data_IF_598613614352
#
_entry.id   IF_598613614352
#
_cell.length_a   1.000
_cell.length_b   1.000
_cell.length_c   1.000
_cell.angle_alpha   90.00
_cell.angle_beta   90.00
_cell.angle_gamma   90.00
#
_symmetry.space_group_name_H-M   'P 1'
#
loop_
_entity.id
_entity.type
_entity.pdbx_description
1 polymer ?
#
# COMPACT_ATOMS: atom_id res chain seq x y z
N UNK A 1 29.29 -9.96 -9.29
CA UNK A 1 27.87 -10.41 -9.12
C UNK A 1 27.05 -9.61 -9.08
N UNK A 2 25.77 -9.07 -10.21
CA UNK A 2 25.00 -8.03 -10.01
C UNK A 2 24.06 -7.96 -8.74
N UNK A 3 23.83 -9.15 -7.93
CA UNK A 3 22.86 -9.97 -7.52
C UNK A 3 22.39 -9.48 -6.58
N UNK A 4 22.99 -8.12 -6.02
CA UNK A 4 22.07 -7.93 -4.52
C UNK A 4 22.90 -5.97 -4.46
N UNK A 5 22.50 -5.25 -5.54
CA UNK A 5 22.47 -3.46 -5.11
C UNK A 5 21.85 -3.04 -4.23
N UNK A 6 22.68 -3.18 -2.64
CA UNK A 6 21.41 -2.79 -1.12
C UNK A 6 22.12 -1.50 -1.04
N UNK A 7 21.16 -0.70 -0.91
CA UNK A 7 21.05 0.26 -0.56
C UNK A 7 20.10 0.46 0.87
N UNK A 8 20.94 0.48 2.16
CA UNK A 8 20.39 1.10 3.32
C UNK A 8 20.60 1.78 4.63
N UNK A 9 20.33 2.37 5.22
CA UNK A 9 20.06 3.17 6.51
C UNK A 9 20.00 2.18 7.56
N UNK A 10 20.70 2.68 8.69
CA UNK A 10 20.72 1.28 9.53
C UNK A 10 20.65 2.57 10.92
N UNK A 11 20.54 3.86 10.47
CA UNK A 11 20.31 4.91 11.83
C UNK A 11 18.84 5.45 11.14
N UNK A 12 17.71 4.23 11.79
CA UNK A 12 16.22 4.80 11.16
C UNK A 12 15.40 4.72 12.23
N UNK A 13 15.34 4.60 13.33
CA UNK A 13 15.07 3.81 14.53
C UNK A 13 14.69 5.50 14.97
N UNK A 14 15.33 6.50 15.04
CA UNK A 14 14.88 7.94 15.71
C UNK A 14 13.76 8.66 14.55
N UNK A 15 13.93 8.18 13.35
CA UNK A 15 12.95 9.09 11.69
C UNK A 15 11.54 8.30 12.34
N UNK A 16 11.49 7.16 12.63
CA UNK A 16 10.38 6.15 12.65
C UNK A 16 9.72 6.55 14.13
N UNK A 17 10.26 6.56 15.10
CA UNK A 17 10.17 7.27 16.39
C UNK A 17 9.41 8.57 16.32
N UNK A 18 10.32 9.70 15.67
CA UNK A 18 9.21 10.78 15.38
C UNK A 18 8.41 10.95 14.56
N UNK A 19 8.19 9.92 13.52
CA UNK A 19 6.74 9.29 12.29
C UNK A 19 5.97 9.42 13.13
N UNK A 20 6.24 8.30 14.08
CA UNK A 20 5.15 8.03 15.13
C UNK A 20 4.57 8.82 16.15
N UNK A 21 5.27 9.66 16.75
CA UNK A 21 5.19 10.87 17.86
C UNK A 21 4.02 11.81 16.82
N UNK A 22 4.35 12.25 15.96
CA UNK A 22 3.98 13.37 14.49
C UNK A 22 2.49 12.75 13.93
N UNK A 23 1.84 11.62 14.35
CA UNK A 23 0.77 11.07 13.75
C UNK A 23 0.67 9.89 13.45
N UNK A 24 1.75 9.23 13.26
CA UNK A 24 1.89 7.52 13.22
C UNK A 24 0.90 6.71 14.38
N UNK A 25 0.96 7.03 15.15
CA UNK A 25 0.06 6.16 15.82
C UNK A 25 -1.30 6.79 15.78
N UNK A 26 -1.74 7.29 14.79
CA UNK A 26 -3.29 7.53 14.70
C UNK A 26 -4.09 6.14 14.04
N UNK A 27 -3.37 5.54 13.04
CA UNK A 27 -3.51 4.60 12.48
C UNK A 27 -3.93 3.63 13.21
N UNK A 28 -3.33 3.46 14.17
CA UNK A 28 -3.33 1.99 15.79
C UNK A 28 -4.49 2.35 16.27
N UNK A 29 -5.40 3.61 16.51
CA UNK A 29 -6.62 3.68 16.53
C UNK A 29 -7.87 2.97 16.64
N UNK A 30 -8.86 2.61 17.59
CA UNK A 30 -10.21 2.02 17.19
C UNK A 30 -10.91 2.86 16.05
N UNK A 31 -10.62 3.94 16.18
CA UNK A 31 -11.23 4.91 14.98
C UNK A 31 -10.64 4.76 13.85
N UNK A 32 -9.49 4.39 13.49
CA UNK A 32 -9.07 4.57 12.26
C UNK A 32 -8.96 2.89 11.54
N UNK A 33 -9.28 1.90 12.43
CA UNK A 33 -9.61 0.33 11.99
C UNK A 33 -11.12 0.50 11.80
N UNK A 34 -12.21 0.97 12.40
CA UNK A 34 -13.53 1.86 11.84
C UNK A 34 -13.80 2.30 10.79
N UNK A 35 -12.64 3.33 10.34
CA UNK A 35 -12.32 3.94 9.33
C UNK A 35 -11.89 3.03 7.58
N UNK A 36 -11.09 2.16 8.34
CA UNK A 36 -10.60 1.26 7.38
C UNK A 36 -11.50 0.39 6.67
N UNK A 37 -12.62 -0.22 8.10
CA UNK A 37 -13.45 -1.28 7.46
C UNK A 37 -14.67 -0.42 7.01
N UNK A 38 -15.45 0.65 7.13
CA UNK A 38 -16.36 1.15 6.21
C UNK A 38 -15.70 1.54 4.80
N UNK A 39 -14.51 1.84 4.59
CA UNK A 39 -13.73 2.49 3.23
C UNK A 39 -13.62 1.12 2.86
N UNK A 40 -13.65 -0.39 3.31
CA UNK A 40 -13.52 -1.79 2.62
C UNK A 40 -14.92 -1.98 2.10
N UNK A 41 -15.87 -1.81 2.65
CA UNK A 41 -17.59 -1.74 2.47
C UNK A 41 -17.89 -1.15 1.22
N UNK A 42 -17.43 0.74 1.29
CA UNK A 42 -17.83 1.24 0.14
C UNK A 42 -16.99 1.06 -0.93
N UNK A 43 -15.73 0.97 -1.02
CA UNK A 43 -14.40 0.17 -1.60
C UNK A 43 -14.68 -0.98 -2.94
N UNK A 44 -15.50 -1.97 -1.96
CA UNK A 44 -16.27 -3.25 -2.52
C UNK A 44 -17.30 -3.39 -3.26
N UNK A 45 -18.41 -1.66 -2.63
CA UNK A 45 -19.37 -1.76 -3.22
C UNK A 45 -19.09 -0.97 -4.92
N UNK A 46 -18.39 0.09 -4.91
CA UNK A 46 -17.89 0.85 -5.91
C UNK A 46 -17.19 0.17 -6.76
N UNK A 47 -16.51 -1.30 -6.22
CA UNK A 47 -15.50 -2.03 -7.55
C UNK A 47 -17.00 -3.11 -8.31
N UNK A 48 -17.76 -3.19 -7.52
CA UNK A 48 -18.91 -4.13 -7.93
C UNK A 48 -19.64 -3.08 -8.62
N UNK A 49 -19.97 -2.09 -8.66
CA UNK A 49 -20.57 -1.41 -10.00
C UNK A 49 -19.72 -1.51 -10.87
N UNK A 50 -18.62 -0.66 -10.75
CA UNK A 50 -17.52 -0.93 -11.87
C UNK A 50 -17.43 -2.26 -12.82
N UNK A 51 -17.81 -3.40 -12.29
CA UNK A 51 -17.78 -4.44 -12.22
C UNK A 51 -18.65 -5.04 -13.80
N UNK A 52 -19.69 -4.15 -13.46
CA UNK A 52 -21.10 -4.26 -13.86
C UNK A 52 -20.71 -3.87 -15.28
N UNK A 53 -20.22 -2.83 -15.09
CA UNK A 53 -20.00 -1.75 -16.39
C UNK A 53 -18.46 -1.33 -17.23
N UNK A 54 -17.75 -2.79 -17.09
CA UNK A 54 -17.12 -3.08 -17.28
C UNK A 54 -16.32 -2.45 -18.98
N UNK A 55 -17.12 -2.31 -19.98
CA UNK A 55 -17.25 -2.28 -21.58
C UNK A 55 -16.73 -0.58 -21.89
N UNK A 56 -16.63 0.18 -20.64
CA UNK A 56 -16.56 1.71 -20.73
C UNK A 56 -15.02 1.91 -20.78
N UNK A 57 -14.29 0.92 -19.91
CA UNK A 57 -13.29 1.47 -18.98
C UNK A 57 -12.07 1.31 -19.63
N UNK A 58 -11.96 0.67 -20.74
CA UNK A 58 -10.33 0.58 -21.79
C UNK A 58 -10.69 1.87 -22.78
N UNK A 59 -11.69 2.46 -22.99
CA UNK A 59 -11.53 3.44 -23.42
C UNK A 59 -10.96 5.25 -23.14
N UNK A 60 -11.37 5.17 -21.56
CA UNK A 60 -10.47 5.98 -20.96
C UNK A 60 -9.27 6.14 -20.97
N UNK A 61 -8.50 4.84 -21.55
CA UNK A 61 -6.66 4.92 -21.76
C UNK A 61 -6.67 5.63 -22.90
N UNK A 62 -7.48 5.93 -24.13
CA UNK A 62 -7.91 6.74 -25.47
C UNK A 62 -6.34 7.06 -26.05
N UNK A 63 -5.64 6.42 -26.81
CA UNK A 63 -4.65 7.44 -27.63
C UNK A 63 -3.02 7.35 -26.14
N UNK A 64 -3.41 6.95 -25.43
CA UNK A 64 -2.44 7.59 -23.85
C UNK A 64 -1.94 6.26 -23.32
N UNK A 65 -1.99 5.28 -23.53
CA UNK A 65 -2.17 3.75 -22.77
C UNK A 65 -0.23 3.58 -22.13
N UNK A 66 0.35 4.94 -22.69
CA UNK A 66 1.74 4.88 -22.03
C UNK A 66 1.72 5.73 -21.00
N UNK A 67 0.71 6.97 -20.67
CA UNK A 67 1.11 7.38 -19.55
C UNK A 67 0.28 6.85 -18.35
N UNK A 68 -0.95 5.80 -18.63
CA UNK A 68 -1.58 5.25 -17.96
C UNK A 68 -0.81 4.37 -17.17
N UNK A 69 -0.34 3.84 -18.30
CA UNK A 69 0.47 2.40 -17.23
C UNK A 69 1.81 2.93 -16.43
N UNK A 70 2.76 4.16 -16.80
CA UNK A 70 3.58 4.76 -16.17
C UNK A 70 3.23 5.17 -14.69
N UNK A 71 1.84 6.01 -15.22
CA UNK A 71 1.65 6.48 -13.67
C UNK A 71 0.87 5.83 -12.72
N UNK A 72 0.29 4.79 -13.29
CA UNK A 72 -0.57 3.34 -12.45
C UNK A 72 1.11 2.87 -11.78
N UNK A 73 1.42 2.73 -12.40
CA UNK A 73 2.99 2.06 -11.82
C UNK A 73 3.53 3.13 -10.56
N UNK A 74 3.95 3.96 -10.92
CA UNK A 74 4.29 4.99 -10.17
C UNK A 74 3.86 5.19 -8.67
N UNK A 75 2.36 5.04 -9.06
CA UNK A 75 1.55 5.01 -7.41
C UNK A 75 1.95 4.30 -7.17
N UNK A 76 1.69 2.73 -7.86
CA UNK A 76 1.71 1.05 -7.31
C UNK A 76 3.23 1.42 -6.25
N UNK A 77 3.98 1.63 -6.84
CA UNK A 77 5.76 2.16 -6.16
C UNK A 77 5.34 2.30 -4.93
N UNK A 78 5.21 3.66 -5.03
CA UNK A 78 4.85 4.17 -3.68
C UNK A 78 4.04 4.01 -2.87
N UNK A 79 3.07 3.45 -3.14
CA UNK A 79 2.47 2.35 -2.26
C UNK A 79 2.82 1.01 -1.85
N UNK A 80 3.68 0.45 -2.39
CA UNK A 80 4.79 -0.30 -1.81
C UNK A 80 5.86 0.24 -0.67
N UNK A 81 6.07 1.43 -1.16
CA UNK A 81 7.03 2.65 -0.19
C UNK A 81 6.40 2.22 0.94
N UNK A 82 5.11 3.03 1.32
CA UNK A 82 4.03 3.19 2.08
C UNK A 82 3.60 1.95 2.91
N UNK A 83 3.54 0.82 2.34
CA UNK A 83 2.83 -0.49 2.94
C UNK A 83 4.29 -0.97 4.17
N UNK A 84 5.72 -0.89 3.28
CA UNK A 84 6.58 -0.93 4.34
C UNK A 84 7.26 -0.14 5.54
N UNK A 85 6.53 1.34 5.21
CA UNK A 85 6.62 2.42 6.70
C UNK A 85 5.21 2.05 7.31
N UNK A 86 4.64 1.59 6.75
CA UNK A 86 3.77 1.46 8.17
C UNK A 86 3.81 -0.21 8.77
N UNK A 87 4.25 -1.11 8.08
CA UNK A 87 5.22 -2.28 9.07
C UNK A 87 5.92 -1.66 10.26
N UNK A 88 7.25 -0.71 9.76
CA UNK A 88 7.88 0.03 10.86
C UNK A 88 7.21 1.11 11.65
N UNK A 89 5.56 1.79 11.44
CA UNK A 89 5.47 1.90 12.33
C UNK A 89 4.55 1.41 13.84
N UNK A 90 4.18 0.14 12.84
CA UNK A 90 3.19 -1.03 13.83
C UNK A 90 4.33 -1.69 14.86
N UNK A 91 5.70 -1.70 14.28
CA UNK A 91 6.96 -2.18 15.09
C UNK A 91 7.08 -1.20 16.52
N UNK A 92 7.18 0.10 16.01
CA UNK A 92 7.33 1.42 16.84
C UNK A 92 6.07 1.30 18.21
N UNK A 93 4.85 1.11 17.52
CA UNK A 93 3.56 1.29 18.06
C UNK A 93 3.71 -0.01 19.10
N UNK A 94 4.30 -1.09 18.90
CA UNK A 94 4.32 -2.04 19.89
C UNK A 94 5.60 -2.38 20.61
N UNK A 95 6.22 -0.77 20.61
CA UNK A 95 7.92 -0.51 21.50
C UNK A 95 8.83 -1.26 21.00
N UNK A 96 8.85 -1.80 19.34
CA UNK A 96 10.11 -2.34 19.09
C UNK A 96 10.85 -1.86 18.24
N UNK A 97 11.98 -2.18 17.93
CA UNK A 97 13.36 -1.51 16.94
C UNK A 97 13.01 -1.97 15.63
N UNK A 98 12.92 -0.86 14.83
CA UNK A 98 12.73 -0.83 13.42
C UNK A 98 15.01 -0.86 12.99
N UNK A 99 15.54 -1.71 12.51
CA UNK A 99 16.70 -1.88 12.77
C UNK A 99 17.44 -1.60 11.65
N UNK A 100 16.71 -1.85 10.29
CA UNK A 100 17.05 -1.04 8.67
C UNK A 100 16.23 -0.66 8.42
N UNK A 101 16.10 0.26 6.78
CA UNK A 101 14.87 0.74 6.03
C UNK A 101 16.08 1.00 4.60
N UNK A 102 15.28 0.57 3.65
CA UNK A 102 16.58 0.92 2.45
C UNK A 102 15.73 -0.16 1.74
N UNK A 103 16.64 -0.08 0.09
CA UNK A 103 15.70 -0.51 -1.37
C UNK A 103 16.47 -1.00 -1.56
N UNK A 104 16.96 -2.67 -2.66
CA UNK A 104 17.32 -3.31 -3.25
C UNK A 104 16.70 -3.63 -4.69
N UNK A 105 17.19 -4.06 -5.59
CA UNK A 105 17.35 -4.23 -7.10
C UNK A 105 17.14 -6.38 -6.88
N UNK A 106 15.67 -6.44 -6.88
CA UNK A 106 15.63 -7.95 -7.71
C UNK A 106 16.01 -7.53 -8.84
N UNK A 107 16.40 -9.27 -9.33
CA UNK A 107 17.11 -9.05 -10.80
C UNK A 107 17.60 -8.33 -11.13
N UNK A 108 18.46 -6.94 -10.46
CA UNK A 108 18.96 -6.24 -11.00
C UNK A 108 18.35 -4.93 -11.24
N UNK A 109 17.22 -4.86 -11.54
CA UNK A 109 16.29 -3.62 -12.35
C UNK A 109 14.57 -3.36 -11.58
N UNK A 110 14.32 -4.59 -10.68
CA UNK A 110 13.06 -4.19 -10.25
C UNK A 110 13.34 -3.65 -8.84
N UNK A 111 13.10 -2.21 -8.66
CA UNK A 111 13.31 -1.72 -6.76
C UNK A 111 12.37 -2.56 -6.10
N UNK A 112 12.82 -2.54 -4.82
CA UNK A 112 11.75 -3.05 -3.68
C UNK A 112 12.32 -2.68 -2.45
N UNK A 113 11.37 -2.21 -1.78
CA UNK A 113 11.37 -1.32 -0.68
C UNK A 113 11.13 -2.53 0.64
N UNK A 114 11.90 -2.28 1.32
CA UNK A 114 12.51 -3.29 2.68
C UNK A 114 12.45 -2.50 4.21
N UNK A 115 11.80 -2.76 5.03
CA UNK A 115 11.84 -2.29 6.84
C UNK A 115 12.37 -3.13 7.30
N UNK A 116 13.70 -3.68 7.76
CA UNK A 116 13.47 -4.74 9.09
C UNK A 116 12.95 -4.34 10.54
N UNK A 117 11.84 -5.49 10.74
CA UNK A 117 11.10 -5.56 11.52
C UNK A 117 11.47 -6.56 12.53
N UNK A 118 12.82 -7.61 12.43
CA UNK A 118 12.77 -8.51 12.56
C UNK A 118 12.81 -8.56 14.21
N UNK A 119 13.08 -7.43 15.09
CA UNK A 119 12.52 -7.07 16.26
C UNK A 119 11.05 -7.21 16.72
N UNK A 120 10.36 -7.05 15.80
CA UNK A 120 9.03 -7.99 16.52
C UNK A 120 8.64 -9.25 16.74
N UNK A 121 8.96 -10.06 16.35
CA UNK A 121 9.18 -11.46 16.42
C UNK A 121 9.59 -11.65 18.60
N UNK A 122 10.17 -11.08 18.97
CA UNK A 122 10.27 -11.16 20.81
C UNK A 122 8.75 -10.14 21.31
N UNK A 123 8.05 -9.84 20.59
CA UNK A 123 7.10 -9.47 21.01
C UNK A 123 5.24 -10.39 20.97
N UNK A 124 4.65 -10.23 21.47
CA UNK A 124 3.35 -11.05 21.72
C UNK A 124 2.80 -11.50 20.27
N UNK A 125 2.15 -12.80 20.26
CA UNK A 125 1.52 -13.01 19.12
C UNK A 125 0.50 -12.18 18.45
N UNK A 126 -0.08 -11.10 19.31
CA UNK A 126 -0.96 -10.05 18.35
C UNK A 126 -0.22 -9.04 17.92
N UNK A 127 0.79 -8.72 18.46
CA UNK A 127 1.58 -7.66 18.20
C UNK A 127 2.37 -8.05 16.29
N UNK A 128 2.85 -9.36 16.44
CA UNK A 128 3.34 -9.93 15.34
C UNK A 128 2.08 -9.77 14.15
N UNK A 129 0.98 -10.35 14.93
CA UNK A 129 -0.09 -10.11 13.66
C UNK A 129 -0.48 -9.09 13.49
N UNK A 130 -0.35 -7.95 14.20
CA UNK A 130 -1.26 -7.02 13.68
C UNK A 130 -0.30 -5.86 12.44
N UNK A 131 1.24 -6.23 13.16
CA UNK A 131 2.20 -5.89 12.61
C UNK A 131 2.18 -6.35 10.91
N UNK A 132 2.12 -7.59 11.04
CA UNK A 132 2.25 -8.54 9.54
C UNK A 132 1.13 -7.92 8.60
N UNK A 133 0.03 -7.65 9.03
CA UNK A 133 -1.64 -7.37 8.37
C UNK A 133 -1.67 -5.95 8.16
N UNK A 134 -0.83 -4.78 8.80
CA UNK A 134 -1.13 -3.17 9.06
C UNK A 134 -0.01 -2.84 7.62
N UNK A 135 0.75 -3.57 6.98
CA UNK A 135 1.25 -3.04 5.67
C UNK A 135 0.16 -3.12 4.89
N UNK A 136 -0.45 -4.17 4.61
CA UNK A 136 -1.58 -4.96 3.98
C UNK A 136 -2.80 -3.85 3.98
N UNK A 137 -3.43 -3.59 4.92
CA UNK A 137 -4.69 -2.12 5.04
C UNK A 137 -4.07 -1.15 4.07
N UNK A 138 -2.91 -0.96 4.08
CA UNK A 138 -2.82 0.35 2.95
C UNK A 138 -3.04 -0.07 1.42
N UNK A 139 -3.39 -1.26 1.21
CA UNK A 139 -3.60 -1.79 -0.15
C UNK A 139 -5.24 -1.73 0.02
N UNK A 140 -5.54 -2.00 1.01
CA UNK A 140 -6.90 -1.98 1.23
C UNK A 140 -7.45 -0.64 1.24
N UNK A 141 -6.65 0.29 1.60
CA UNK A 141 -7.66 1.58 1.93
C UNK A 141 -7.35 2.18 0.98
N UNK A 142 -6.23 2.59 -0.08
CA UNK A 142 -6.08 3.01 -1.39
C UNK A 142 -6.43 2.30 -2.45
N UNK A 143 -6.98 1.30 -2.40
CA UNK A 143 -7.88 0.41 -3.58
C UNK A 143 -9.47 0.72 -3.33
N UNK A 144 -9.41 0.49 -1.97
CA UNK A 144 -10.82 1.36 -1.76
C UNK A 144 -11.29 2.56 -2.08
N UNK A 145 -10.36 3.88 -1.83
CA UNK A 145 -10.37 5.01 -2.66
C UNK A 145 -10.27 5.10 -3.73
N UNK A 146 -9.42 4.62 -4.49
CA UNK A 146 -9.72 4.68 -5.93
C UNK A 146 -10.46 4.10 -6.73
N UNK A 147 -11.45 3.05 -6.21
CA UNK A 147 -12.72 2.13 -6.57
C UNK A 147 -13.56 3.88 -6.39
N UNK A 148 -14.05 4.40 -5.39
CA UNK A 148 -14.70 5.24 -5.21
C UNK A 148 -14.64 6.50 -6.09
N UNK A 149 -13.35 6.77 -6.23
CA UNK A 149 -13.14 7.77 -7.32
C UNK A 149 -13.43 7.31 -8.78
N UNK A 150 -13.18 6.21 -8.98
CA UNK A 150 -13.42 5.78 -10.46
C UNK A 150 -14.77 5.39 -10.22
N UNK A 151 -15.82 5.53 -9.51
CA UNK A 151 -17.37 4.84 -9.39
C UNK A 151 -17.80 6.68 -10.06
N UNK A 152 -17.07 7.73 -9.42
CA UNK A 152 -18.03 8.78 -9.04
C UNK A 152 -17.46 9.72 -10.66
N UNK A 153 -16.41 9.26 -11.06
CA UNK A 153 -15.52 10.38 -12.52
C UNK A 153 -16.43 9.57 -13.96
N UNK A 154 -16.18 11.11 -14.47
CA UNK A 154 -17.36 10.52 -16.00
C UNK A 154 -16.80 9.68 -17.02
N UNK A 155 -17.66 9.00 -17.13
CA UNK A 155 -17.47 7.21 -17.91
C UNK A 155 -16.88 7.73 -19.45
N UNK A 156 -15.72 6.92 -19.27
CA UNK A 156 -14.52 7.05 -20.43
C UNK A 156 -13.48 8.58 -20.01
N UNK A 157 -13.63 8.61 -19.41
CA UNK A 157 -12.26 9.73 -18.71
C UNK A 157 -11.06 8.79 -18.00
N UNK A 158 -9.97 9.19 -18.50
CA UNK A 158 -8.91 8.63 -18.11
C UNK A 158 -9.23 8.95 -16.48
N UNK A 159 -9.32 9.87 -15.54
CA UNK A 159 -9.31 9.62 -14.28
C UNK A 159 -10.34 8.37 -14.33
N UNK A 160 -11.31 8.00 -14.37
CA UNK A 160 -12.05 6.31 -14.10
C UNK A 160 -11.01 5.94 -14.83
N UNK A 161 -10.31 5.62 -15.60
CA UNK A 161 -9.65 4.74 -16.10
C UNK A 161 -8.24 4.22 -15.52
N UNK A 162 -7.60 5.08 -14.91
CA UNK A 162 -6.54 5.54 -13.95
C UNK A 162 -6.96 5.00 -12.61
N UNK A 163 -8.54 5.39 -12.05
CA UNK A 163 -8.44 5.13 -10.61
C UNK A 163 -8.80 3.97 -10.65
N UNK A 164 -9.44 3.08 -11.67
CA UNK A 164 -10.14 2.16 -11.61
C UNK A 164 -9.19 0.84 -11.88
N UNK A 165 -7.87 1.36 -12.68
CA UNK A 165 -6.73 0.33 -12.65
C UNK A 165 -5.66 0.28 -11.30
N UNK A 166 -5.62 1.74 -10.82
CA UNK A 166 -4.93 1.73 -9.76
C UNK A 166 -5.60 0.92 -8.47
N UNK A 167 -6.94 1.13 -8.62
CA UNK A 167 -8.30 0.09 -7.51
C UNK A 167 -7.64 -1.26 -7.71
N UNK A 168 -7.82 -1.85 -8.69
CA UNK A 168 -6.94 -3.35 -8.87
C UNK A 168 -6.15 -3.56 -8.89
N UNK A 169 -5.12 -2.94 -8.84
CA UNK A 169 -3.52 -3.91 -8.48
C UNK A 169 -3.56 -3.41 -7.10
N UNK A 170 -3.98 -2.59 -6.48
CA UNK A 170 -3.88 -2.32 -5.17
C UNK A 170 -4.64 -4.09 -4.57
N UNK A 171 -5.62 -4.14 -5.02
CA UNK A 171 -6.74 -5.12 -3.83
C UNK A 171 -5.57 -5.94 -4.73
N UNK A 172 -5.23 -5.97 -5.82
CA UNK A 172 -4.35 -7.69 -5.96
C UNK A 172 -2.94 -7.60 -5.11
N UNK A 173 -2.62 -6.56 -5.14
CA UNK A 173 -1.47 -6.39 -3.78
C UNK A 173 -1.83 -6.84 -2.29
N UNK A 174 -2.89 -6.46 -2.05
CA UNK A 174 -3.74 -6.85 -0.80
C UNK A 174 -3.69 -8.05 -0.67
N UNK A 175 -4.33 -8.78 -1.51
CA UNK A 175 -4.15 -10.67 -1.78
C UNK A 175 -2.73 -11.25 -1.37
N UNK A 176 -2.60 -10.63 -2.31
CA UNK A 176 -0.69 -10.90 -2.34
C UNK A 176 0.16 -11.38 -1.17
N UNK A 177 -0.28 -9.88 -0.30
CA UNK A 177 0.26 -9.38 1.21
C UNK A 177 -0.58 -9.98 1.97
N UNK A 178 -1.74 -10.74 2.11
CA UNK A 178 -2.25 -11.72 3.12
C UNK A 178 -1.52 -12.84 2.77
N UNK A 179 -1.73 -13.20 1.48
CA UNK A 179 -1.02 -14.73 1.09
C UNK A 179 0.22 -14.85 1.91
N UNK A 180 0.42 -16.31 2.66
CA UNK A 180 1.63 -16.81 3.45
C UNK A 180 2.39 -17.12 3.17
#
# INVERSE_FOLDING_TARGET
GLERIRISSHNVQSFFQALYRYGGFLVFTPVAAIACAVLAVLGAAAAFVLFHDVHDMLEGFGGHALRGILTVKLVFFASVALHQFVHGLACIHYRRRVREFGFTFLHGFVPTFYIDVTDIFMASRRARVITAVTGALVHLVLGAVAFIVAAKAPTGSFTQAFAAASGIIQWQALVVALYP
#
